data_IF_226408043184
#
_entry.id   IF_226408043184
#
_cell.length_a   1.000
_cell.length_b   1.000
_cell.length_c   1.000
_cell.angle_alpha   90.00
_cell.angle_beta   90.00
_cell.angle_gamma   90.00
#
_symmetry.space_group_name_H-M   'P 1'
#
loop_
_entity.id
_entity.type
_entity.pdbx_description
1 polymer ?
#
# COMPACT_ATOMS: atom_id res chain seq x y z
N UNK A 1 -35.90 12.58 -15.87
CA UNK A 1 -34.50 13.24 -15.23
C UNK A 1 -34.99 14.03 -13.73
N UNK A 2 -33.68 13.17 -13.11
CA UNK A 2 -33.67 13.44 -11.15
C UNK A 2 -32.35 13.65 -10.94
N UNK A 3 -31.98 14.90 -11.82
CA UNK A 3 -31.06 15.47 -11.24
C UNK A 3 -30.80 16.09 -9.83
N UNK A 4 -31.15 15.38 -9.07
CA UNK A 4 -30.80 16.71 -7.95
C UNK A 4 -29.55 16.77 -6.80
N UNK A 5 -28.93 18.01 -6.87
CA UNK A 5 -27.64 18.43 -7.40
C UNK A 5 -26.70 17.81 -5.67
N UNK A 6 -25.88 17.22 -6.22
CA UNK A 6 -25.12 16.51 -4.62
C UNK A 6 -24.74 18.03 -3.79
N UNK A 7 -25.80 17.32 -2.51
CA UNK A 7 -25.69 18.50 -1.24
C UNK A 7 -24.35 18.41 -1.05
N UNK A 8 -24.55 19.73 -0.48
CA UNK A 8 -22.56 20.42 0.42
C UNK A 8 -22.04 19.28 0.79
N UNK A 9 -20.84 18.94 0.99
CA UNK A 9 -19.97 18.14 1.11
C UNK A 9 -19.58 18.93 2.65
N UNK A 10 -20.10 17.99 3.55
CA UNK A 10 -20.14 18.74 5.22
C UNK A 10 -18.71 17.87 5.46
N UNK A 11 -18.17 18.73 5.92
CA UNK A 11 -16.64 18.86 6.50
C UNK A 11 -16.64 17.83 7.91
N UNK A 12 -16.41 16.93 7.71
CA UNK A 12 -16.91 16.41 9.42
C UNK A 12 -15.72 17.08 10.28
N UNK A 13 -16.19 17.39 11.42
CA UNK A 13 -15.92 18.53 12.35
C UNK A 13 -14.34 17.86 13.18
N UNK A 14 -13.39 18.64 12.95
CA UNK A 14 -11.92 18.11 13.48
C UNK A 14 -11.85 17.09 14.52
N UNK A 15 -12.71 17.42 15.71
CA UNK A 15 -12.91 16.34 17.03
C UNK A 15 -13.55 15.45 16.24
N UNK A 16 -14.49 15.20 15.71
CA UNK A 16 -15.29 14.36 15.47
C UNK A 16 -14.47 13.01 14.31
N UNK A 17 -13.49 13.95 13.51
CA UNK A 17 -12.14 12.79 12.83
C UNK A 17 -11.20 12.15 14.08
N UNK A 18 -11.07 13.22 15.05
CA UNK A 18 -9.80 12.33 15.56
C UNK A 18 -10.71 11.21 16.79
N UNK A 19 -11.97 11.28 17.04
CA UNK A 19 -12.42 10.47 17.59
C UNK A 19 -12.96 8.96 17.09
N UNK A 20 -13.02 9.12 15.84
CA UNK A 20 -13.08 7.94 15.00
C UNK A 20 -11.71 7.20 14.60
N UNK A 21 -10.51 7.73 14.61
CA UNK A 21 -9.36 7.52 14.53
C UNK A 21 -8.71 6.98 16.08
N UNK A 22 -8.99 7.55 16.95
CA UNK A 22 -8.72 6.59 18.27
C UNK A 22 -9.87 5.77 18.17
N UNK A 23 -10.88 5.52 17.73
CA UNK A 23 -11.81 4.69 17.97
C UNK A 23 -11.37 3.15 17.23
N UNK A 24 -10.67 3.18 15.90
CA UNK A 24 -9.87 2.59 15.43
C UNK A 24 -8.70 2.19 15.39
N UNK A 25 -7.88 3.17 16.34
CA UNK A 25 -6.71 2.61 16.63
C UNK A 25 -6.97 1.19 18.03
N UNK A 26 -7.77 1.65 18.74
CA UNK A 26 -7.94 0.59 19.28
C UNK A 26 -8.74 -0.50 19.47
N UNK A 27 -9.54 -0.44 18.34
CA UNK A 27 -10.52 -2.10 17.04
C UNK A 27 -8.80 -2.48 16.69
N UNK A 28 -7.60 -1.86 16.01
CA UNK A 28 -6.32 -2.43 15.63
C UNK A 28 -5.49 -3.07 16.89
N UNK A 29 -5.99 -2.66 18.07
CA UNK A 29 -4.88 -2.87 18.75
C UNK A 29 -5.22 -3.96 19.54
N UNK A 30 -6.76 -4.41 19.44
CA UNK A 30 -7.40 -5.93 19.96
C UNK A 30 -7.64 -6.49 18.70
N UNK A 31 -6.97 -6.27 17.79
CA UNK A 31 -6.96 -7.27 16.58
C UNK A 31 -7.74 -7.77 16.20
N UNK A 32 -9.07 -6.95 15.78
CA UNK A 32 -10.25 -6.72 15.09
C UNK A 32 -9.96 -6.64 13.28
N UNK A 33 -10.76 -7.39 12.91
CA UNK A 33 -10.46 -7.45 11.26
C UNK A 33 -11.27 -6.43 10.55
N UNK A 34 -9.87 -5.74 9.38
CA UNK A 34 -10.56 -4.58 9.01
C UNK A 34 -11.92 -4.64 8.60
N UNK A 35 -12.78 -5.67 7.61
CA UNK A 35 -14.07 -5.93 7.72
C UNK A 35 -15.39 -5.65 9.19
N UNK A 36 -14.78 -5.92 9.90
CA UNK A 36 -15.60 -5.59 11.13
C UNK A 36 -15.21 -4.20 11.33
N UNK A 37 -14.20 -3.93 11.86
CA UNK A 37 -13.49 -1.97 12.08
C UNK A 37 -14.84 -1.30 10.93
N UNK A 38 -14.26 -1.44 9.36
CA UNK A 38 -15.70 -0.44 8.24
C UNK A 38 -17.00 -0.78 8.78
N UNK A 39 -17.62 -1.73 8.99
CA UNK A 39 -18.61 -1.93 9.46
C UNK A 39 -19.06 -1.23 10.70
N UNK A 40 -18.57 -1.29 11.99
CA UNK A 40 -18.76 -0.73 13.28
C UNK A 40 -18.72 1.04 13.01
N UNK A 41 -17.54 1.29 12.29
CA UNK A 41 -17.45 2.68 12.04
C UNK A 41 -18.58 3.34 11.48
N UNK A 42 -18.90 2.64 10.02
CA UNK A 42 -19.83 2.73 9.17
C UNK A 42 -20.97 3.76 9.57
N UNK A 43 -21.49 2.23 10.69
CA UNK A 43 -22.60 2.37 11.41
C UNK A 43 -22.69 3.13 12.63
N UNK A 44 -21.78 3.26 13.36
CA UNK A 44 -22.06 4.43 14.28
C UNK A 44 -21.42 6.10 13.71
N UNK A 45 -21.07 6.35 12.55
CA UNK A 45 -20.97 7.54 12.25
C UNK A 45 -21.37 8.21 11.27
N UNK A 46 -22.28 7.24 10.67
CA UNK A 46 -22.98 7.01 9.54
C UNK A 46 -22.40 7.49 8.29
N UNK A 47 -20.94 6.88 8.43
CA UNK A 47 -19.82 7.09 6.98
C UNK A 47 -20.42 5.79 6.04
N UNK A 48 -19.60 6.36 4.94
CA UNK A 48 -19.43 5.01 3.79
C UNK A 48 -18.08 4.51 4.47
N UNK A 49 -18.86 3.02 4.09
CA UNK A 49 -17.27 2.20 4.20
C UNK A 49 -16.05 2.73 3.67
N UNK A 50 -15.86 3.45 2.35
CA UNK A 50 -15.16 3.92 1.44
C UNK A 50 -14.56 5.41 2.29
N UNK A 51 -15.28 5.60 2.87
CA UNK A 51 -14.82 7.22 3.65
C UNK A 51 -14.30 6.57 5.20
N UNK A 52 -14.00 5.35 5.72
CA UNK A 52 -13.36 4.72 6.40
C UNK A 52 -12.33 4.58 6.75
N UNK A 53 -11.69 3.68 4.98
CA UNK A 53 -10.81 3.61 4.87
C UNK A 53 -9.52 4.88 5.23
N UNK A 54 -10.09 6.10 4.80
CA UNK A 54 -9.23 7.38 5.16
C UNK A 54 -8.98 7.07 6.32
N UNK A 55 -9.62 7.01 7.60
CA UNK A 55 -9.08 7.14 8.86
C UNK A 55 -8.59 5.83 9.53
N UNK A 56 -8.52 4.50 8.53
CA UNK A 56 -7.82 3.58 8.62
C UNK A 56 -6.55 3.67 8.41
N UNK A 57 -6.31 4.40 7.36
CA UNK A 57 -4.81 4.87 6.69
C UNK A 57 -4.53 5.73 7.70
N UNK A 58 -4.85 6.81 8.20
CA UNK A 58 -4.46 7.61 9.53
C UNK A 58 -4.29 6.90 10.60
N UNK A 59 -4.97 6.57 11.14
CA UNK A 59 -4.95 5.79 12.68
C UNK A 59 -3.50 4.73 12.26
N UNK A 60 -3.66 3.91 11.00
CA UNK A 60 -2.38 3.28 11.19
C UNK A 60 -0.84 3.84 11.08
N UNK A 61 -0.88 5.29 10.60
CA UNK A 61 0.27 6.14 10.37
C UNK A 61 0.64 6.80 11.32
N UNK A 62 -0.42 6.86 12.35
CA UNK A 62 -0.09 7.80 13.87
C UNK A 62 0.27 6.69 14.41
N UNK A 63 -0.44 5.21 14.54
CA UNK A 63 0.06 4.04 15.12
C UNK A 63 1.58 4.00 15.07
N UNK A 64 1.88 3.91 13.97
CA UNK A 64 3.58 3.41 13.23
C UNK A 64 4.65 4.76 13.88
N UNK A 65 3.99 5.50 13.91
CA UNK A 65 4.46 7.47 14.81
C UNK A 65 5.06 7.10 16.01
N UNK A 66 4.08 6.65 16.99
CA UNK A 66 3.92 6.01 18.18
C UNK A 66 4.95 4.87 18.75
N UNK A 67 5.40 3.77 17.73
CA UNK A 67 6.43 3.06 17.54
C UNK A 67 7.90 3.41 17.68
N UNK A 68 8.63 3.58 18.44
CA UNK A 68 9.90 4.07 18.25
C UNK A 68 10.45 3.02 18.22
N UNK A 69 10.10 1.71 17.53
CA UNK A 69 11.14 0.58 17.52
C UNK A 69 11.99 1.29 15.95
N UNK A 70 12.92 0.88 15.66
CA UNK A 70 13.87 0.77 14.57
C UNK A 70 12.69 -0.08 13.28
N UNK A 71 13.03 -0.10 11.74
CA UNK A 71 12.60 -0.71 10.97
C UNK A 71 12.86 -2.05 10.93
N UNK A 72 13.83 -2.21 11.06
CA UNK A 72 14.94 -3.47 11.69
C UNK A 72 14.65 -4.61 12.86
N UNK A 73 13.99 -3.89 13.89
CA UNK A 73 13.29 -4.40 14.65
C UNK A 73 12.18 -4.97 14.48
N UNK A 74 10.68 -4.11 14.11
CA UNK A 74 9.77 -4.65 13.27
C UNK A 74 9.87 -5.69 12.33
N UNK A 75 10.75 -6.28 11.56
CA UNK A 75 11.16 -7.28 10.89
C UNK A 75 11.55 -8.48 11.53
N UNK A 76 12.33 -8.06 12.44
CA UNK A 76 12.79 -9.29 13.22
C UNK A 76 11.38 -9.83 14.02
N UNK A 77 10.59 -8.75 14.63
CA UNK A 77 9.56 -9.57 15.25
C UNK A 77 8.68 -10.21 14.63
N UNK A 78 9.09 -9.50 13.00
CA UNK A 78 7.94 -9.97 12.53
C UNK A 78 7.79 -11.35 11.61
N UNK A 79 9.17 -11.26 11.99
CA UNK A 79 9.72 -13.12 11.24
C UNK A 79 9.51 -14.04 12.35
N UNK A 80 9.93 -13.64 13.47
CA UNK A 80 10.35 -14.47 14.95
C UNK A 80 8.63 -14.98 15.18
N UNK A 81 7.19 -13.82 15.12
CA UNK A 81 5.73 -14.17 15.00
C UNK A 81 5.42 -15.53 13.36
N UNK A 82 6.28 -14.76 12.71
CA UNK A 82 6.10 -15.85 11.61
C UNK A 82 6.45 -17.28 11.18
N UNK A 83 7.34 -17.10 12.13
CA UNK A 83 8.22 -18.85 12.25
C UNK A 83 7.75 -19.43 13.25
N UNK A 84 7.26 -19.09 14.24
CA UNK A 84 6.27 -19.57 15.23
C UNK A 84 4.82 -19.97 14.88
N UNK A 85 4.27 -18.97 14.09
CA UNK A 85 2.96 -19.74 13.48
C UNK A 85 3.32 -21.24 12.03
N UNK A 86 4.34 -20.88 11.97
CA UNK A 86 4.27 -22.19 11.10
C UNK A 86 4.90 -23.34 11.81
N UNK A 87 5.82 -23.36 13.31
CA UNK A 87 6.21 -24.57 14.11
C UNK A 87 4.90 -24.85 15.25
N UNK A 88 3.87 -23.81 15.00
CA UNK A 88 2.50 -24.37 15.89
C UNK A 88 1.82 -25.30 15.44
N UNK A 89 1.68 -26.59 15.85
CA UNK A 89 0.48 -27.35 15.61
C UNK A 89 -0.57 -27.23 15.58
N UNK A 90 -1.18 -26.39 16.20
CA UNK A 90 -2.21 -25.62 16.20
C UNK A 90 -2.67 -24.82 14.49
N UNK A 91 -1.57 -24.38 13.99
CA UNK A 91 -1.62 -23.52 13.02
C UNK A 91 -2.80 -23.94 11.57
N UNK A 92 -3.59 -24.16 11.16
CA UNK A 92 -3.91 -24.32 10.49
C UNK A 92 -2.74 -24.44 8.84
N UNK A 93 -2.93 -25.65 7.81
CA UNK A 93 -2.10 -25.71 6.65
C UNK A 93 -1.96 -24.30 6.06
N UNK A 94 -3.37 -23.82 5.91
CA UNK A 94 -3.58 -22.20 5.51
C UNK A 94 -2.84 -21.04 5.91
N UNK A 95 -2.51 -21.16 6.95
CA UNK A 95 -2.01 -20.24 8.43
C UNK A 95 -0.44 -20.44 7.98
N UNK A 96 0.10 -21.43 8.13
CA UNK A 96 1.70 -21.87 7.71
C UNK A 96 1.56 -21.39 6.16
N UNK A 97 0.76 -21.70 5.23
CA UNK A 97 1.13 -21.79 3.40
C UNK A 97 1.67 -19.76 3.78
N UNK A 98 -0.03 -19.08 4.35
CA UNK A 98 0.72 -17.57 4.03
C UNK A 98 1.86 -16.80 4.93
N UNK A 99 2.20 -17.55 6.36
CA UNK A 99 3.17 -17.95 7.21
C UNK A 99 4.66 -17.44 6.13
N UNK A 100 4.68 -18.59 5.68
CA UNK A 100 5.77 -18.78 4.67
C UNK A 100 5.72 -17.87 3.59
N UNK A 101 4.73 -17.40 2.71
CA UNK A 101 4.84 -15.94 1.99
C UNK A 101 4.96 -14.93 2.32
N UNK A 102 4.55 -15.02 3.73
CA UNK A 102 5.34 -13.43 4.28
C UNK A 102 6.85 -13.11 4.71
N UNK A 103 7.63 -14.23 5.27
CA UNK A 103 8.73 -14.52 5.21
C UNK A 103 9.41 -14.19 3.90
N UNK A 104 8.83 -14.85 3.13
CA UNK A 104 9.69 -14.57 1.70
C UNK A 104 9.45 -13.32 1.20
N UNK A 105 8.61 -12.83 0.86
CA UNK A 105 7.90 -10.98 1.09
C UNK A 105 8.94 -10.04 2.13
N UNK A 106 9.52 -10.25 3.12
CA UNK A 106 10.16 -10.39 3.90
C UNK A 106 11.93 -10.57 3.89
N UNK A 107 12.11 -11.24 3.01
CA UNK A 107 13.79 -11.37 2.64
C UNK A 107 13.55 -11.01 1.08
N UNK A 108 12.62 -10.89 0.54
CA UNK A 108 12.56 -9.85 -0.78
C UNK A 108 12.90 -11.38 -2.02
N UNK A 109 12.23 -12.96 -1.27
CA UNK A 109 12.38 -14.09 -2.11
C UNK A 109 11.21 -14.00 -3.25
N UNK A 110 10.19 -13.23 -2.91
CA UNK A 110 8.86 -13.09 -3.59
C UNK A 110 9.48 -12.11 -5.23
N UNK A 111 9.48 -12.83 -6.13
CA UNK A 111 10.02 -12.61 -6.90
C UNK A 111 9.24 -10.97 -7.81
N UNK A 112 9.88 -9.70 -7.51
CA UNK A 112 9.97 -8.92 -7.95
C UNK A 112 8.62 -9.09 -9.08
N UNK A 113 7.23 -9.04 -9.71
CA UNK A 113 6.76 -8.31 -10.46
C UNK A 113 7.45 -7.38 -11.34
N UNK A 114 7.61 -7.76 -12.84
CA UNK A 114 8.69 -7.47 -13.49
C UNK A 114 7.90 -5.83 -13.51
N UNK A 115 8.70 -4.67 -13.19
CA UNK A 115 8.16 -3.10 -13.89
C UNK A 115 7.43 -3.09 -14.96
N UNK A 116 6.60 -2.72 -14.91
CA UNK A 116 5.44 -2.27 -16.32
C UNK A 116 6.67 -1.52 -17.12
N UNK A 117 7.06 -2.21 -17.97
CA UNK A 117 7.58 -0.42 -19.35
C UNK A 117 7.20 0.19 -19.60
N UNK A 118 6.97 1.58 -18.64
CA UNK A 118 6.21 2.72 -19.60
C UNK A 118 5.86 2.70 -21.09
N UNK A 119 4.32 2.88 -21.15
CA UNK A 119 4.18 2.66 -22.55
C UNK A 119 5.08 3.51 -23.54
N UNK A 120 5.38 4.48 -23.32
CA UNK A 120 6.37 4.99 -24.54
C UNK A 120 7.83 3.78 -24.86
N UNK A 121 8.42 3.78 -23.74
CA UNK A 121 9.16 2.76 -24.17
C UNK A 121 8.91 1.51 -24.66
N UNK A 122 8.00 0.87 -24.62
CA UNK A 122 7.06 0.09 -25.52
C UNK A 122 6.71 0.22 -26.39
N UNK A 123 6.85 1.46 -27.04
CA UNK A 123 7.39 2.19 -28.35
C UNK A 123 8.38 2.40 -29.08
N UNK A 124 9.27 2.64 -28.21
CA UNK A 124 10.84 2.15 -29.03
C UNK A 124 11.19 0.90 -29.48
N UNK A 125 10.40 0.94 -30.30
CA UNK A 125 11.30 -0.23 -30.97
C UNK A 125 13.03 -0.24 -31.98
N UNK A 126 13.35 -1.13 -32.25
CA UNK A 126 14.66 -1.07 -33.25
C UNK A 126 14.01 -0.37 -34.81
N UNK A 127 12.96 -0.61 -35.01
CA UNK A 127 12.47 0.45 -36.52
C UNK A 127 11.76 1.85 -35.93
N UNK A 128 11.57 2.04 -34.38
CA UNK A 128 11.34 3.27 -34.67
C UNK A 128 12.37 4.33 -34.66
N UNK A 129 13.30 3.65 -33.96
CA UNK A 129 14.70 4.46 -33.80
C UNK A 129 15.00 4.87 -35.09
N UNK A 130 15.46 3.45 -36.03
CA UNK A 130 15.96 4.01 -37.69
C UNK A 130 14.94 4.89 -38.40
N UNK A 131 13.89 4.88 -38.10
CA UNK A 131 13.06 6.53 -38.20
C UNK A 131 13.01 7.86 -37.86
N UNK A 132 13.41 7.58 -37.01
CA UNK A 132 13.54 9.03 -36.22
C UNK A 132 14.56 9.71 -36.77
N UNK A 133 14.48 11.34 -37.31
CA UNK A 133 15.41 11.93 -37.19
C UNK A 133 16.93 12.24 -35.94
N UNK A 134 18.19 12.67 -36.48
CA UNK A 134 19.19 12.57 -35.53
C UNK A 134 18.55 13.47 -34.01
N UNK A 135 18.00 14.41 -34.02
CA UNK A 135 17.28 15.35 -33.43
C UNK A 135 16.68 14.87 -32.23
N UNK A 136 15.77 13.92 -32.80
CA UNK A 136 14.68 13.24 -32.22
C UNK A 136 15.36 12.02 -31.38
N UNK A 137 16.43 11.67 -31.87
CA UNK A 137 17.06 9.83 -31.65
C UNK A 137 18.02 11.14 -29.93
N UNK A 138 18.41 12.05 -30.49
CA UNK A 138 18.77 13.16 -29.20
C UNK A 138 18.34 13.22 -27.94
N UNK A 139 17.37 13.85 -28.49
CA UNK A 139 15.88 13.96 -27.81
C UNK A 139 15.27 12.82 -26.60
N UNK A 140 15.16 11.94 -27.42
CA UNK A 140 14.66 10.52 -26.66
C UNK A 140 16.26 9.84 -25.78
N UNK A 141 17.13 9.75 -26.45
CA UNK A 141 18.55 9.65 -25.47
C UNK A 141 18.33 10.66 -24.11
N UNK A 142 18.25 11.39 -24.47
CA UNK A 142 18.46 12.57 -23.18
C UNK A 142 16.59 12.06 -22.17
N UNK A 143 15.98 11.93 -22.88
CA UNK A 143 14.58 11.54 -22.37
C UNK A 143 15.34 10.19 -21.17
N UNK A 144 15.55 9.14 -21.81
CA UNK A 144 15.90 8.02 -21.49
C UNK A 144 16.89 7.90 -20.05
N UNK A 145 18.33 8.91 -20.24
CA UNK A 145 18.85 8.82 -19.22
C UNK A 145 18.03 9.76 -17.93
N UNK A 146 17.23 11.16 -18.01
CA UNK A 146 16.61 11.39 -17.18
C UNK A 146 16.07 10.25 -16.36
N UNK A 147 15.01 9.58 -17.17
CA UNK A 147 14.12 8.69 -16.86
C UNK A 147 14.83 8.17 -15.70
N UNK A 148 15.82 7.35 -15.89
CA UNK A 148 16.84 6.54 -15.19
C UNK A 148 17.42 7.02 -13.49
N UNK A 149 17.96 8.40 -14.00
CA UNK A 149 18.58 9.22 -12.95
C UNK A 149 17.09 9.79 -11.99
N UNK A 150 15.87 9.73 -12.41
CA UNK A 150 15.01 9.95 -11.48
C UNK A 150 14.64 8.57 -10.72
N UNK A 151 14.50 7.51 -11.38
CA UNK A 151 14.49 5.95 -10.78
C UNK A 151 15.44 5.19 -10.40
N UNK A 152 16.37 4.98 -9.98
CA UNK A 152 17.70 4.03 -10.03
C UNK A 152 16.74 2.57 -9.34
N UNK A 153 15.78 2.84 -8.71
CA UNK A 153 15.62 1.18 -8.37
C UNK A 153 14.99 0.84 -8.68
N UNK A 154 14.27 1.11 -10.01
CA UNK A 154 13.43 0.28 -11.27
C UNK A 154 13.80 -0.72 -12.42
N UNK A 155 15.30 -0.52 -12.36
CA UNK A 155 16.08 -1.03 -12.94
C UNK A 155 17.09 -2.51 -12.65
N UNK A 156 16.94 -2.71 -11.29
CA UNK A 156 17.93 -3.24 -10.61
C UNK A 156 16.96 -4.30 -9.69
#
# INVERSE_FOLDING_TARGET
MTDSPPGPRVRTSRQRSEQIVRLIKKMIGRGSYLSEIKTAIAEEFNLSRRSVERYITRARREMLKEVEQGLEQHRADSLYFYRSVIDSPKSTERDRLRARERIDRLLGLDTKATPRKKAWLRKLTPEALRKMSNAELEATRQRVIREREQSPDEYY
#
